data_IF_917158286476
#
_entry.id   IF_917158286476
#
_cell.length_a   1.000
_cell.length_b   1.000
_cell.length_c   1.000
_cell.angle_alpha   90.00
_cell.angle_beta   90.00
_cell.angle_gamma   90.00
#
_symmetry.space_group_name_H-M   'P 1'
#
loop_
_entity.id
_entity.type
_entity.pdbx_description
1 polymer ?
#
# COMPACT_ATOMS: atom_id res chain seq x y z
N UNK A 1 38.50 3.49 -20.95
CA UNK A 1 37.53 3.21 -21.25
C UNK A 1 36.59 3.99 -21.21
N UNK A 2 35.36 3.94 -22.05
CA UNK A 2 34.09 4.69 -22.88
C UNK A 2 32.94 4.30 -21.45
N UNK A 3 33.16 4.70 -20.60
CA UNK A 3 32.09 5.12 -19.67
C UNK A 3 30.56 5.72 -20.70
N UNK A 4 29.63 4.65 -20.36
CA UNK A 4 28.22 4.98 -21.03
C UNK A 4 27.36 5.87 -19.58
N UNK A 5 27.47 7.23 -19.86
CA UNK A 5 26.24 7.46 -18.78
C UNK A 5 24.73 7.37 -19.31
N UNK A 6 24.20 6.47 -18.98
CA UNK A 6 22.56 6.34 -19.29
C UNK A 6 22.05 7.04 -18.10
N UNK A 7 21.07 8.09 -18.72
CA UNK A 7 20.00 8.60 -18.57
C UNK A 7 19.14 7.17 -18.30
N UNK A 8 18.94 6.64 -17.99
CA UNK A 8 17.79 6.06 -16.81
C UNK A 8 16.52 7.17 -16.83
N UNK A 9 15.38 6.88 -18.16
CA UNK A 9 14.22 7.19 -17.72
C UNK A 9 13.53 6.97 -17.19
N UNK A 10 13.10 6.37 -15.61
CA UNK A 10 12.66 5.90 -15.02
C UNK A 10 10.97 5.38 -15.08
N UNK A 11 10.62 4.77 -15.93
CA UNK A 11 9.03 4.88 -16.28
C UNK A 11 8.55 4.83 -15.23
N UNK A 12 8.34 4.67 -13.82
CA UNK A 12 8.44 4.70 -12.77
C UNK A 12 7.62 5.34 -11.73
N UNK A 13 6.51 6.02 -12.46
CA UNK A 13 4.85 6.16 -11.51
C UNK A 13 3.49 5.77 -12.57
N UNK A 14 2.99 5.04 -12.06
CA UNK A 14 1.67 4.44 -12.61
C UNK A 14 0.74 5.30 -12.17
N UNK A 15 0.72 5.68 -10.61
CA UNK A 15 -0.15 6.27 -10.55
C UNK A 15 -1.01 7.75 -10.85
N UNK A 16 -1.79 7.74 -11.13
CA UNK A 16 -2.00 9.32 -11.73
C UNK A 16 -3.97 9.65 -11.11
N UNK A 17 -3.93 10.96 -11.21
CA UNK A 17 -5.30 11.39 -11.33
C UNK A 17 -5.47 13.31 -11.91
N UNK A 18 -6.51 13.02 -12.91
CA UNK A 18 -6.85 13.87 -13.45
C UNK A 18 -8.10 14.01 -14.34
N UNK A 19 -8.12 15.00 -15.49
CA UNK A 19 -8.78 15.18 -16.21
C UNK A 19 -9.43 14.28 -17.49
N UNK A 20 -9.88 13.83 -18.16
CA UNK A 20 -10.22 12.92 -19.61
C UNK A 20 -9.90 13.89 -20.36
N UNK A 21 -9.14 14.67 -21.18
CA UNK A 21 -8.95 15.26 -21.99
C UNK A 21 -9.40 14.18 -24.08
N UNK A 22 -9.33 13.10 -23.99
CA UNK A 22 -9.34 12.45 -25.19
C UNK A 22 -9.50 11.25 -24.55
N UNK A 23 -10.53 9.94 -25.57
CA UNK A 23 -10.75 9.16 -25.41
C UNK A 23 -10.57 8.67 -26.72
N UNK A 24 -10.23 6.93 -26.13
CA UNK A 24 -10.00 6.18 -27.39
C UNK A 24 -11.58 5.95 -28.26
N UNK A 25 -11.62 4.99 -29.46
CA UNK A 25 -12.67 4.64 -30.45
C UNK A 25 -13.49 4.00 -29.65
N UNK A 26 -12.98 2.59 -28.68
CA UNK A 26 -13.81 1.70 -27.90
C UNK A 26 -14.11 2.09 -26.63
N UNK A 27 -13.56 3.50 -26.41
CA UNK A 27 -14.02 3.82 -24.38
C UNK A 27 -15.21 4.26 -24.70
N UNK A 28 -16.38 3.39 -24.11
CA UNK A 28 -17.84 4.10 -23.84
C UNK A 28 -18.07 4.68 -22.46
N UNK A 29 -17.40 4.66 -21.53
CA UNK A 29 -17.69 4.76 -20.17
C UNK A 29 -17.14 6.04 -19.57
N UNK A 30 -16.06 6.69 -20.34
CA UNK A 30 -15.97 7.71 -20.42
C UNK A 30 -15.70 9.31 -21.31
N UNK A 31 -15.90 10.16 -21.04
CA UNK A 31 -16.00 11.56 -21.95
C UNK A 31 -14.43 12.46 -21.27
N UNK A 32 -14.86 13.23 -22.21
CA UNK A 32 -14.04 14.83 -21.95
C UNK A 32 -14.15 15.34 -20.98
N UNK A 33 -13.73 15.86 -19.99
CA UNK A 33 -13.95 16.43 -18.59
C UNK A 33 -14.38 15.55 -17.16
N UNK A 34 -14.20 14.54 -17.61
CA UNK A 34 -14.92 13.53 -16.24
C UNK A 34 -13.21 13.64 -15.47
N UNK A 35 -13.53 13.68 -14.40
CA UNK A 35 -12.58 13.73 -13.47
C UNK A 35 -12.12 12.02 -13.22
N UNK A 36 -10.77 11.38 -12.98
CA UNK A 36 -10.70 10.54 -13.07
C UNK A 36 -9.39 10.02 -11.87
N UNK A 37 -8.81 8.54 -11.68
CA UNK A 37 -8.26 7.89 -11.20
C UNK A 37 -7.66 6.55 -11.79
N UNK A 38 -6.71 6.29 -12.35
CA UNK A 38 -6.03 6.06 -13.02
C UNK A 38 -4.46 5.21 -12.57
N UNK A 39 -4.17 3.96 -12.77
CA UNK A 39 -3.09 3.30 -13.50
C UNK A 39 -2.39 2.41 -14.37
N UNK A 40 -1.39 3.61 -14.70
CA UNK A 40 -0.77 3.07 -15.60
C UNK A 40 0.45 1.97 -15.57
N UNK A 41 -0.35 0.59 -15.80
CA UNK A 41 0.70 -0.55 -15.32
C UNK A 41 0.97 -1.42 -16.10
N UNK A 42 1.36 -1.95 -16.74
CA UNK A 42 3.28 -2.17 -16.08
C UNK A 42 3.94 -0.89 -16.96
N UNK A 43 3.15 -0.13 -17.38
CA UNK A 43 3.94 1.36 -18.81
C UNK A 43 4.31 2.52 -17.78
N UNK A 44 3.87 2.58 -16.65
CA UNK A 44 3.99 4.20 -16.56
C UNK A 44 3.78 5.20 -17.03
N UNK A 45 4.21 6.12 -16.68
CA UNK A 45 4.57 8.08 -17.28
C UNK A 45 3.09 8.57 -16.76
N UNK A 46 2.92 8.17 -15.48
CA UNK A 46 2.36 9.72 -14.47
C UNK A 46 3.18 10.85 -14.49
N UNK A 47 3.53 10.88 -14.29
CA UNK A 47 4.68 11.71 -13.97
C UNK A 47 5.06 12.80 -15.38
N UNK A 48 3.89 13.02 -15.80
CA UNK A 48 3.32 14.16 -17.43
C UNK A 48 2.46 14.81 -17.20
N UNK A 49 2.05 15.69 -17.76
CA UNK A 49 1.15 16.69 -17.98
C UNK A 49 0.17 15.85 -18.73
N UNK A 50 0.36 14.23 -19.34
CA UNK A 50 -0.52 13.74 -20.26
C UNK A 50 -0.07 12.89 -20.29
N UNK A 51 -1.06 11.73 -19.75
CA UNK A 51 -0.56 10.10 -19.76
C UNK A 51 -1.77 9.65 -20.58
N UNK A 52 -1.43 8.49 -20.85
CA UNK A 52 -2.55 7.58 -21.75
C UNK A 52 -2.73 6.33 -20.41
N UNK A 53 -3.83 6.03 -20.56
CA UNK A 53 -4.11 4.81 -19.06
C UNK A 53 -5.32 4.30 -19.73
N UNK A 54 -5.34 2.49 -19.66
CA UNK A 54 -6.64 1.87 -20.01
C UNK A 54 -7.67 2.19 -19.31
N UNK A 55 -8.83 2.12 -19.94
CA UNK A 55 -9.84 2.55 -19.34
C UNK A 55 -10.81 1.29 -18.40
N UNK A 56 -10.01 0.11 -18.55
CA UNK A 56 -10.35 -1.02 -17.76
C UNK A 56 -9.23 -0.56 -16.46
N UNK A 57 -8.71 0.64 -16.09
CA UNK A 57 -7.59 0.06 -14.76
C UNK A 57 -8.02 2.22 -14.58
N UNK A 58 -8.94 2.91 -14.77
CA UNK A 58 -9.48 4.18 -14.65
C UNK A 58 -11.09 3.95 -14.17
N UNK A 59 -10.88 4.81 -12.93
CA UNK A 59 -12.42 4.95 -12.01
C UNK A 59 -12.63 5.88 -12.54
N UNK A 60 -13.97 6.81 -11.74
CA UNK A 60 -14.52 7.95 -11.85
C UNK A 60 -13.82 9.12 -10.14
N UNK A 61 -13.43 9.42 -10.50
CA UNK A 61 -13.02 10.77 -8.96
C UNK A 61 -14.33 11.64 -8.82
N UNK A 62 -14.69 11.25 -7.64
CA UNK A 62 -15.50 12.14 -6.77
C UNK A 62 -15.30 13.53 -6.57
N UNK A 63 -16.09 14.17 -6.26
CA UNK A 63 -15.60 15.67 -5.96
C UNK A 63 -15.47 15.72 -4.56
N UNK A 64 -15.18 14.65 -3.85
CA UNK A 64 -15.08 15.06 -2.10
C UNK A 64 -13.46 14.45 -2.27
N UNK A 65 -12.85 13.39 -3.54
CA UNK A 65 -11.96 13.22 -3.30
C UNK A 65 -10.39 13.95 -4.06
N UNK A 66 -9.91 14.67 -3.60
CA UNK A 66 -8.89 15.74 -4.20
C UNK A 66 -8.28 14.76 -5.29
N UNK A 67 -7.37 15.44 -6.28
CA UNK A 67 -6.50 15.03 -7.17
C UNK A 67 -5.10 14.06 -6.69
N UNK A 68 -4.68 15.25 -5.97
CA UNK A 68 -4.05 14.23 -4.89
C UNK A 68 -4.14 13.04 -4.16
N UNK A 69 -5.37 13.09 -3.20
CA UNK A 69 -5.41 11.80 -2.85
C UNK A 69 -5.99 10.84 -3.88
N UNK A 70 -6.34 11.32 -4.66
CA UNK A 70 -6.60 10.50 -6.23
C UNK A 70 -5.20 9.51 -6.50
N UNK A 71 -4.51 10.30 -6.61
CA UNK A 71 -3.09 9.93 -7.62
C UNK A 71 -2.48 9.28 -6.59
N UNK A 72 -2.86 8.92 -4.92
CA UNK A 72 -2.17 8.49 -4.46
C UNK A 72 -3.13 7.26 -3.64
N UNK A 73 -3.66 6.75 -4.27
CA UNK A 73 -4.56 5.39 -4.38
C UNK A 73 -3.74 4.36 -4.61
N UNK A 74 -4.03 4.44 -6.15
CA UNK A 74 -4.00 3.42 -6.88
C UNK A 74 -3.09 1.95 -6.34
N UNK A 75 -1.65 2.24 -6.62
CA UNK A 75 -0.79 1.30 -6.27
C UNK A 75 -0.72 1.02 -4.51
N UNK A 76 -0.45 2.35 -4.11
CA UNK A 76 -0.81 1.75 -2.10
C UNK A 76 -1.76 1.20 -1.73
N UNK A 77 -2.58 1.94 -1.72
CA UNK A 77 -3.69 1.45 -1.22
C UNK A 77 -4.39 -0.18 -1.88
N UNK A 78 -4.15 -0.11 -3.08
CA UNK A 78 -4.92 -1.41 -3.38
C UNK A 78 -4.00 -2.76 -2.83
N UNK A 79 -2.34 -2.43 -3.02
CA UNK A 79 -1.39 -3.33 -2.32
C UNK A 79 -1.60 -3.41 -0.88
N UNK A 80 -1.86 -2.28 -0.31
CA UNK A 80 -2.34 -2.94 1.43
C UNK A 80 -3.65 -3.85 1.28
N UNK A 81 -4.44 -3.25 0.47
CA UNK A 81 -6.17 -4.24 1.05
C UNK A 81 -5.56 -5.76 -0.07
N UNK A 82 -4.91 -6.31 -0.92
CA UNK A 82 -4.49 -7.07 -1.44
C UNK A 82 -3.96 -8.23 -0.63
N UNK A 83 -2.95 -7.46 0.22
CA UNK A 83 -1.89 -7.54 1.63
C UNK A 83 -3.14 -8.76 2.74
N UNK A 84 -3.94 -7.82 3.23
CA UNK A 84 -4.69 -8.28 3.79
C UNK A 84 -5.55 -9.25 3.41
N UNK A 85 -6.39 -9.01 2.24
CA UNK A 85 -7.01 -10.16 1.56
C UNK A 85 -5.63 -11.95 2.00
N UNK A 86 -4.68 -11.21 0.85
CA UNK A 86 -3.72 -12.91 0.62
C UNK A 86 -3.33 -13.26 1.96
N UNK A 87 -3.33 -12.44 3.46
CA UNK A 87 -3.31 -12.48 4.71
C UNK A 87 -4.56 -13.68 5.34
N UNK A 88 -5.67 -13.90 4.67
CA UNK A 88 -7.05 -14.23 5.01
C UNK A 88 -7.85 -13.49 5.40
N UNK A 89 -8.21 -12.11 5.36
CA UNK A 89 -8.95 -11.19 5.59
C UNK A 89 -9.83 -10.90 4.91
N UNK A 90 -11.53 -11.29 5.01
CA UNK A 90 -12.70 -11.83 3.88
C UNK A 90 -13.47 -10.42 3.91
N UNK A 91 -13.53 -9.73 5.10
CA UNK A 91 -14.35 -7.94 5.42
C UNK A 91 -13.91 -7.32 5.84
N UNK A 92 -14.73 -6.08 5.28
CA UNK A 92 -14.00 -4.75 5.60
C UNK A 92 -15.23 -3.47 5.82
N UNK A 93 -16.13 -4.44 6.90
CA UNK A 93 -17.29 -3.84 7.15
C UNK A 93 -17.66 -3.52 8.87
N UNK A 94 -16.40 -3.75 10.12
CA UNK A 94 -16.36 -3.22 10.64
C UNK A 94 -16.88 -4.33 11.44
N UNK A 95 -17.74 -5.26 10.92
CA UNK A 95 -18.00 -6.99 11.39
C UNK A 95 -16.95 -7.78 11.85
N UNK A 96 -16.90 -7.93 13.21
CA UNK A 96 -16.08 -9.74 13.47
C UNK A 96 -16.87 -10.35 12.81
N UNK A 97 -16.26 -11.21 12.10
CA UNK A 97 -17.12 -12.29 11.59
C UNK A 97 -18.06 -13.20 13.24
N UNK A 98 -19.20 -12.68 13.04
CA UNK A 98 -19.89 -13.50 14.62
C UNK A 98 -19.97 -15.09 13.90
N UNK A 99 -19.21 -15.94 13.01
CA UNK A 99 -19.29 -17.12 13.08
C UNK A 99 -18.40 -17.65 13.20
N UNK A 100 -18.09 -18.87 13.79
CA UNK A 100 -17.18 -19.63 14.39
C UNK A 100 -16.01 -19.96 13.58
N UNK A 101 -16.10 -19.03 12.38
CA UNK A 101 -15.13 -19.96 11.79
C UNK A 101 -13.26 -19.22 12.60
N UNK A 102 -12.97 -20.44 13.17
CA UNK A 102 -11.64 -19.97 13.48
C UNK A 102 -10.80 -19.87 12.88
N UNK A 103 -10.50 -19.57 11.43
CA UNK A 103 -9.54 -19.09 10.26
C UNK A 103 -9.49 -17.43 10.04
N UNK A 104 -10.07 -16.62 10.48
CA UNK A 104 -10.25 -15.31 10.19
C UNK A 104 -9.00 -14.89 11.74
N UNK A 105 -7.79 -13.71 10.78
CA UNK A 105 -7.08 -13.35 11.18
C UNK A 105 -7.60 -11.97 12.53
N UNK A 106 -7.55 -11.97 13.43
CA UNK A 106 -7.94 -11.20 15.20
C UNK A 106 -6.69 -10.63 15.08
N UNK A 107 -5.34 -10.79 14.83
CA UNK A 107 -4.17 -9.54 15.25
C UNK A 107 -3.92 -9.93 14.34
N UNK A 108 -3.10 -8.73 13.64
CA UNK A 108 -2.25 -8.40 12.29
C UNK A 108 -1.29 -7.41 13.16
N UNK A 109 0.32 -7.63 12.00
CA UNK A 109 1.56 -6.88 12.53
C UNK A 109 1.42 -6.31 10.81
N UNK A 110 1.36 -4.97 11.44
CA UNK A 110 1.61 -3.87 10.01
C UNK A 110 3.36 -3.25 9.89
N UNK A 111 3.84 -3.77 9.23
CA UNK A 111 5.45 -3.03 9.40
C UNK A 111 5.58 -1.85 8.15
N UNK A 112 6.71 -1.03 8.47
CA UNK A 112 7.18 0.30 8.15
C UNK A 112 5.47 1.10 7.95
N UNK A 113 4.57 1.08 9.05
CA UNK A 113 3.55 1.30 8.85
C UNK A 113 3.20 3.44 8.77
N UNK A 114 4.10 3.67 8.81
CA UNK A 114 3.78 5.02 8.21
C UNK A 114 4.14 5.29 6.94
N UNK A 115 4.75 4.55 6.32
CA UNK A 115 4.93 4.37 4.61
C UNK A 115 4.02 4.53 3.93
N UNK A 116 4.06 4.29 2.52
CA UNK A 116 3.55 4.70 1.22
C UNK A 116 2.17 3.46 1.73
N UNK A 117 2.71 1.96 1.66
CA UNK A 117 1.76 1.20 1.57
C UNK A 117 0.89 0.88 3.05
N UNK A 118 2.13 0.99 4.28
CA UNK A 118 1.80 0.65 5.83
C UNK A 118 0.61 1.44 6.18
N UNK A 119 0.36 2.92 5.68
CA UNK A 119 -0.39 3.81 6.64
C UNK A 119 -1.76 3.16 5.62
N UNK A 120 -2.30 2.72 4.76
CA UNK A 120 -3.31 2.12 4.24
C UNK A 120 -3.55 0.98 4.90
N UNK A 121 -2.40 0.13 5.09
CA UNK A 121 -3.03 -1.31 5.78
C UNK A 121 -3.50 -0.90 7.19
N UNK A 122 -3.18 -0.02 7.96
CA UNK A 122 -3.66 -0.23 9.35
C UNK A 122 -4.68 -0.01 9.39
N UNK A 123 -5.25 1.28 8.44
CA UNK A 123 -6.79 1.85 8.36
C UNK A 123 -7.13 0.48 8.14
N UNK A 124 -7.35 0.38 7.02
CA UNK A 124 -8.07 -1.06 6.53
C UNK A 124 -7.81 -2.71 7.20
N UNK A 125 -6.93 -2.40 8.06
CA UNK A 125 -6.79 -3.61 9.08
C UNK A 125 -8.08 -3.04 10.30
N UNK A 126 -7.78 -1.77 10.27
CA UNK A 126 -8.99 -2.00 11.66
C UNK A 126 -10.01 -1.45 11.11
N UNK A 127 -10.54 -1.56 9.94
CA UNK A 127 -12.32 -1.10 9.02
C UNK A 127 -12.34 -2.25 9.05
N UNK A 128 -11.60 -3.57 9.46
CA UNK A 128 -11.80 -4.82 9.21
C UNK A 128 -11.87 -5.30 10.39
N UNK A 129 -12.15 -4.57 11.51
CA UNK A 129 -12.57 -5.01 12.53
C UNK A 129 -11.14 -5.46 13.76
N UNK A 130 -9.65 -5.79 13.04
CA UNK A 130 -8.63 -6.71 13.30
C UNK A 130 -7.90 -5.69 14.86
N UNK A 131 -7.33 -6.22 15.45
CA UNK A 131 -6.45 -5.74 16.58
C UNK A 131 -5.13 -5.37 15.78
N UNK A 132 -4.70 -4.15 15.80
CA UNK A 132 -3.64 -3.73 14.81
C UNK A 132 -2.46 -3.61 15.82
N UNK A 133 -1.11 -4.12 15.22
CA UNK A 133 0.38 -3.49 16.24
C UNK A 133 1.06 -3.30 14.89
N UNK A 134 2.06 -2.02 15.11
CA UNK A 134 2.10 -1.28 13.61
C UNK A 134 3.43 -1.01 14.52
N UNK A 135 4.71 -0.97 13.50
CA UNK A 135 5.63 -0.75 13.81
C UNK A 135 6.78 0.45 12.85
N UNK A 136 6.88 1.58 12.96
CA UNK A 136 7.71 2.65 12.44
C UNK A 136 8.68 3.26 12.77
N UNK A 137 9.08 4.57 12.56
CA UNK A 137 10.44 4.89 13.36
C UNK A 137 9.86 6.37 14.27
N UNK A 138 10.29 6.41 15.34
CA UNK A 138 10.10 6.95 16.63
C UNK A 138 8.84 8.59 16.28
N UNK A 139 9.35 8.77 15.43
CA UNK A 139 8.72 10.14 14.84
C UNK A 139 7.25 10.20 14.22
N UNK A 140 7.02 8.56 13.92
CA UNK A 140 5.62 8.57 13.40
C UNK A 140 5.15 7.92 14.45
N UNK A 141 5.18 7.39 15.86
CA UNK A 141 4.41 6.96 16.90
C UNK A 141 2.86 7.11 17.06
N UNK A 142 2.68 8.46 17.27
CA UNK A 142 1.39 9.09 17.51
C UNK A 142 1.11 9.32 16.06
N UNK A 143 1.48 9.82 14.76
CA UNK A 143 0.52 9.65 13.61
C UNK A 143 0.02 7.89 13.20
N UNK A 144 0.88 7.27 13.67
CA UNK A 144 0.08 5.78 13.34
C UNK A 144 -1.19 5.17 14.48
N UNK A 145 -0.72 5.40 15.54
CA UNK A 145 -1.58 5.34 16.52
C UNK A 145 -2.83 6.29 16.06
N UNK A 146 -2.84 7.95 15.49
CA UNK A 146 -4.14 8.33 15.35
C UNK A 146 -4.72 7.31 14.09
N UNK A 147 -3.88 6.68 12.96
CA UNK A 147 -4.62 5.97 12.13
C UNK A 147 -4.99 4.81 12.49
N UNK A 148 -5.10 4.31 13.89
CA UNK A 148 -6.46 3.48 14.67
C UNK A 148 -5.26 2.33 14.89
N UNK A 149 -3.91 2.41 15.01
CA UNK A 149 -3.24 1.34 15.12
C UNK A 149 -3.19 1.19 16.94
N UNK A 150 -3.66 0.01 17.78
CA UNK A 150 -3.87 -0.13 18.99
C UNK A 150 -2.69 -0.25 19.95
N UNK A 151 -1.23 -0.86 18.94
CA UNK A 151 -0.27 -1.21 19.37
C UNK A 151 0.65 -0.53 18.61
N UNK A 152 1.77 0.56 18.94
CA UNK A 152 2.66 1.46 17.77
C UNK A 152 4.49 1.43 18.55
N UNK A 153 4.77 0.43 17.91
CA UNK A 153 6.26 0.18 18.33
C UNK A 153 7.34 0.74 17.80
N UNK A 154 8.34 1.65 18.06
CA UNK A 154 9.79 1.77 17.29
C UNK A 154 10.33 0.73 16.76
N UNK A 155 10.49 0.85 15.37
CA UNK A 155 11.62 -0.67 15.06
C UNK A 155 13.09 -0.77 15.44
N UNK A 156 13.53 0.81 16.18
CA UNK A 156 14.96 0.81 15.99
C UNK A 156 15.23 0.46 17.59
N UNK A 157 13.71 0.41 18.52
CA UNK A 157 13.98 -0.23 19.90
C UNK A 157 14.23 -1.83 19.65
N UNK A 158 14.76 -2.26 20.94
CA UNK A 158 14.73 -4.13 20.83
C UNK A 158 13.29 -4.36 20.69
N UNK A 159 12.04 -3.71 21.60
CA UNK A 159 11.07 -4.36 21.40
C UNK A 159 10.53 -4.40 19.96
N UNK A 160 10.63 -3.15 19.26
CA UNK A 160 10.35 -3.44 18.42
C UNK A 160 10.88 -3.98 16.57
N UNK A 161 12.44 -4.37 17.05
CA UNK A 161 13.28 -5.42 16.31
C UNK A 161 13.13 -6.08 16.67
N UNK A 162 12.00 -6.80 17.34
CA UNK A 162 11.87 -8.24 17.89
C UNK A 162 10.55 -8.50 17.21
N UNK A 163 9.70 -7.38 16.85
CA UNK A 163 8.18 -7.33 16.60
C UNK A 163 7.43 -8.03 17.19
N UNK A 164 7.63 -8.25 18.94
CA UNK A 164 6.72 -8.83 19.88
C UNK A 164 5.72 -7.66 20.39
N UNK A 165 4.40 -8.00 20.31
CA UNK A 165 3.93 -7.52 20.86
C UNK A 165 3.62 -7.20 22.10
N UNK A 166 3.44 -5.87 22.81
CA UNK A 166 3.54 -5.46 23.93
C UNK A 166 2.58 -6.40 24.73
N UNK A 167 1.34 -6.91 24.47
CA UNK A 167 0.59 -7.75 25.31
C UNK A 167 0.85 -8.54 25.13
N UNK A 168 2.03 -9.63 24.73
CA UNK A 168 2.17 -10.84 24.20
C UNK A 168 1.58 -11.82 23.65
N UNK A 169 0.25 -10.94 22.40
CA UNK A 169 0.01 -11.55 21.56
C UNK A 169 0.35 -12.01 20.21
N UNK A 170 0.19 -12.63 19.94
CA UNK A 170 1.12 -13.48 18.11
C UNK A 170 -0.31 -13.05 17.42
N UNK A 171 0.77 -12.78 16.31
CA UNK A 171 0.00 -12.41 15.21
C UNK A 171 -0.45 -13.62 13.85
N UNK A 172 -1.95 -13.57 13.65
CA UNK A 172 -2.72 -14.06 13.10
C UNK A 172 -2.03 -13.99 11.54
N UNK A 173 -1.80 -12.97 11.05
CA UNK A 173 -1.32 -12.22 10.10
C UNK A 173 -0.35 -11.06 10.30
N UNK A 174 0.17 -10.91 8.89
CA UNK A 174 1.48 -9.84 9.32
C UNK A 174 1.48 -9.31 7.48
N UNK A 175 0.94 -7.87 7.48
CA UNK A 175 1.42 -6.80 6.46
C UNK A 175 2.56 -5.98 6.47
N UNK A 176 3.95 -7.01 5.76
CA UNK A 176 4.98 -6.71 5.81
C UNK A 176 5.22 -5.89 4.17
N UNK A 177 5.79 -4.42 4.72
CA UNK A 177 6.26 -3.37 4.05
C UNK A 177 7.38 -2.90 4.07
N UNK A 178 8.26 -3.55 5.27
CA UNK A 178 9.42 -3.12 5.53
C UNK A 178 10.75 -4.10 4.80
N UNK A 179 11.69 -3.56 4.32
CA UNK A 179 13.03 -4.35 3.53
C UNK A 179 13.41 -5.13 4.21
N UNK A 180 14.15 -5.81 3.69
CA UNK A 180 15.27 -7.24 4.00
C UNK A 180 14.78 -7.83 5.21
N UNK A 181 13.60 -7.73 5.75
CA UNK A 181 13.49 -8.36 7.48
C UNK A 181 13.85 -9.84 7.22
N UNK A 182 14.68 -10.90 7.94
CA UNK A 182 14.36 -12.26 7.33
C UNK A 182 13.36 -13.24 8.21
N UNK A 183 12.88 -14.36 7.95
CA UNK A 183 11.96 -15.24 8.36
C UNK A 183 11.97 -15.46 9.70
N UNK A 184 13.07 -15.37 10.20
CA UNK A 184 13.42 -15.38 11.68
C UNK A 184 13.25 -14.36 12.67
N UNK A 185 12.95 -13.33 12.05
CA UNK A 185 12.00 -12.12 13.31
C UNK A 185 10.43 -12.66 13.20
N UNK A 186 9.95 -12.92 12.17
CA UNK A 186 8.76 -13.50 12.24
C UNK A 186 8.35 -14.22 12.73
N UNK A 187 8.72 -16.02 12.80
CA UNK A 187 8.11 -17.14 13.02
C UNK A 187 8.79 -17.09 14.28
N UNK A 188 8.69 -16.51 15.42
CA UNK A 188 8.82 -16.49 16.64
C UNK A 188 7.41 -15.71 17.14
N UNK A 189 6.85 -14.92 16.90
CA UNK A 189 5.77 -13.85 16.98
C UNK A 189 4.38 -13.95 16.35
N UNK A 190 4.36 -15.37 15.62
CA UNK A 190 3.31 -15.24 14.64
C UNK A 190 2.49 -16.62 15.28
N UNK A 191 1.13 -16.75 15.43
CA UNK A 191 0.16 -17.36 15.49
C UNK A 191 0.15 -18.99 14.94
N UNK A 192 -0.13 -19.79 15.06
CA UNK A 192 -0.26 -21.48 14.15
C UNK A 192 -1.21 -20.91 13.06
N UNK A 193 -0.39 -21.20 12.20
CA UNK A 193 -1.12 -21.04 10.68
C UNK A 193 -1.31 -19.46 9.86
N UNK A 194 -0.45 -18.46 10.83
CA UNK A 194 -0.18 -17.31 10.15
C UNK A 194 0.95 -17.45 8.79
N UNK A 195 0.01 -15.82 8.46
CA UNK A 195 0.53 -15.34 7.08
C UNK A 195 1.49 -14.36 6.97
N UNK A 196 2.31 -14.00 6.58
CA UNK A 196 3.31 -12.93 6.16
C UNK A 196 3.16 -12.86 4.62
N UNK A 197 2.55 -11.86 4.46
CA UNK A 197 2.18 -11.11 2.94
C UNK A 197 3.47 -9.94 2.99
N UNK A 198 3.95 -10.22 2.01
CA UNK A 198 5.30 -9.27 1.65
C UNK A 198 5.68 -8.47 0.57
N UNK A 199 5.49 -7.43 0.44
CA UNK A 199 5.35 -6.41 -1.17
C UNK A 199 6.83 -6.43 -1.26
N UNK A 200 7.82 -6.09 -0.71
CA UNK A 200 9.17 -6.00 -0.93
C UNK A 200 9.94 -7.39 -1.06
N UNK A 201 9.55 -8.16 -1.40
CA UNK A 201 9.72 -9.88 -1.61
C UNK A 201 11.61 -9.76 -2.21
N UNK A 202 12.36 -10.32 -1.41
CA UNK A 202 13.83 -10.46 -1.85
C UNK A 202 14.09 -12.07 -2.46
N UNK A 203 15.04 -12.37 -2.68
CA UNK A 203 15.42 -13.74 -3.02
C UNK A 203 15.03 -14.85 -2.12
N UNK A 204 15.41 -14.73 -0.68
CA UNK A 204 15.45 -15.58 -0.27
C UNK A 204 13.92 -15.61 0.97
N UNK A 205 13.08 -14.58 0.76
CA UNK A 205 11.49 -14.63 0.58
C UNK A 205 11.09 -15.31 -0.50
N UNK A 206 10.85 -15.08 -1.87
CA UNK A 206 10.44 -16.41 -3.05
C UNK A 206 11.30 -17.78 -2.93
N UNK A 207 12.36 -18.26 -1.97
CA UNK A 207 12.93 -19.22 -1.82
C UNK A 207 11.92 -20.12 -0.65
N UNK A 208 11.79 -18.76 0.52
CA UNK A 208 11.45 -19.56 1.90
C UNK A 208 9.83 -20.06 1.29
N UNK A 209 9.25 -19.41 0.73
CA UNK A 209 7.80 -19.33 0.18
C UNK A 209 7.65 -20.80 -0.68
N UNK A 210 8.59 -20.72 -1.44
CA UNK A 210 8.78 -22.18 -2.19
C UNK A 210 8.38 -23.20 -1.33
N UNK A 211 9.85 -23.14 -0.77
CA UNK A 211 9.80 -24.23 0.10
C UNK A 211 8.81 -24.47 1.34
N UNK A 212 8.20 -23.33 1.60
CA UNK A 212 6.85 -23.62 3.15
C UNK A 212 5.50 -23.98 2.28
N UNK A 213 5.57 -23.91 1.16
CA UNK A 213 4.22 -24.44 0.01
C UNK A 213 4.40 -26.00 -0.10
N UNK A 214 5.87 -26.31 -0.80
CA UNK A 214 6.38 -27.84 -0.82
C UNK A 214 5.92 -28.93 0.27
N UNK A 215 6.66 -27.92 1.30
CA UNK A 215 6.13 -28.75 3.04
C UNK A 215 4.55 -28.74 3.67
N UNK A 216 4.36 -27.84 2.43
CA UNK A 216 2.64 -27.28 3.66
C UNK A 216 2.83 -27.12 5.00
N UNK A 217 3.66 -26.07 5.06
CA UNK A 217 3.91 -25.25 6.36
C UNK A 217 3.04 -24.46 6.92
N UNK A 218 2.49 -24.59 7.55
CA UNK A 218 1.24 -24.13 8.91
C UNK A 218 1.59 -22.77 8.58
N UNK A 219 2.72 -22.24 8.48
CA UNK A 219 3.06 -21.15 8.64
C UNK A 219 3.39 -20.39 7.42
N UNK A 220 3.12 -19.41 6.76
CA UNK A 220 3.86 -19.44 5.48
C UNK A 220 4.34 -17.66 4.93
N UNK A 221 5.83 -17.45 4.33
CA UNK A 221 5.57 -15.99 4.03
C UNK A 221 4.68 -16.72 2.41
N UNK A 222 4.53 -14.87 1.77
CA UNK A 222 3.44 -14.84 0.72
C UNK A 222 4.24 -13.66 0.47
N UNK A 223 5.03 -13.54 -0.83
CA UNK A 223 5.49 -12.99 -1.79
C UNK A 223 4.43 -11.98 -2.46
N UNK A 224 3.68 -10.71 -2.50
CA UNK A 224 2.97 -10.04 -3.24
C UNK A 224 3.28 -9.62 -4.12
N UNK A 225 2.59 -9.63 -5.20
CA UNK A 225 2.74 -8.83 -6.39
C UNK A 225 1.37 -8.29 -6.66
N UNK A 226 1.05 -7.06 -6.94
CA UNK A 226 0.21 -6.14 -7.37
C UNK A 226 -0.46 -6.57 -8.54
N UNK A 227 -1.99 -7.03 -8.35
CA UNK A 227 -2.71 -7.34 -9.88
C UNK A 227 -3.89 -5.98 -9.50
N UNK A 228 -3.85 -4.88 -10.13
CA UNK A 228 -4.51 -4.30 -9.87
C UNK A 228 -5.59 -4.48 -11.06
N UNK A 229 -7.18 -3.95 -9.58
CA UNK A 229 -8.20 -4.41 -10.37
C UNK A 229 -9.41 -3.27 -9.76
N UNK A 230 -10.21 -2.79 -10.89
CA UNK A 230 -10.86 -1.85 -11.01
C UNK A 230 -11.91 -1.54 -10.22
N UNK A 231 -12.37 -2.89 -10.11
CA UNK A 231 -13.66 -2.89 -8.33
C UNK A 231 -12.90 -2.67 -7.53
N UNK A 232 -11.86 -3.10 -6.95
CA UNK A 232 -10.93 -2.58 -5.80
C UNK A 232 -10.77 -1.24 -5.40
N UNK A 233 -10.54 -0.79 -6.69
CA UNK A 233 -10.32 1.02 -6.82
C UNK A 233 -11.82 1.15 -6.62
N UNK A 234 -12.42 1.38 -7.07
CA UNK A 234 -13.60 1.72 -7.03
C UNK A 234 -14.49 1.63 -5.77
N UNK A 235 -14.06 0.51 -4.77
CA UNK A 235 -14.20 0.44 -2.88
C UNK A 235 -13.23 1.75 -2.67
N UNK A 236 -12.18 1.10 -2.98
CA UNK A 236 -11.17 2.21 -2.00
C UNK A 236 -11.22 3.86 -2.11
N UNK A 237 -11.47 4.33 -3.34
CA UNK A 237 -12.13 5.69 -3.66
C UNK A 237 -13.39 5.95 -3.08
N UNK A 238 -14.10 4.76 -2.80
CA UNK A 238 -15.32 5.14 -2.32
C UNK A 238 -15.38 5.06 -0.37
N UNK A 239 -14.42 4.43 -0.16
CA UNK A 239 -13.76 4.59 1.23
C UNK A 239 -13.17 6.16 1.89
N UNK A 240 -12.60 6.42 0.54
CA UNK A 240 -11.63 7.57 0.48
C UNK A 240 -12.57 8.87 0.67
N UNK A 241 -13.64 8.66 -0.20
CA UNK A 241 -15.17 9.73 -0.59
C UNK A 241 -15.73 9.34 1.07
N UNK A 242 -15.88 8.48 1.69
CA UNK A 242 -16.83 8.52 2.84
C UNK A 242 -15.64 8.80 3.96
N UNK A 243 -14.46 8.91 3.86
CA UNK A 243 -13.44 9.45 4.95
C UNK A 243 -13.14 8.27 5.78
N UNK A 244 -13.26 7.59 5.38
CA UNK A 244 -13.26 5.83 6.16
C UNK A 244 -11.63 5.40 5.26
N UNK A 245 -11.23 6.38 4.57
CA UNK A 245 -9.37 5.97 4.44
C UNK A 245 -9.04 7.07 4.15
N UNK A 246 -7.93 7.47 4.95
CA UNK A 246 -7.54 8.73 4.92
C UNK A 246 -6.29 8.55 4.13
N UNK A 247 -5.99 9.34 2.90
CA UNK A 247 -4.53 9.60 2.45
C UNK A 247 -3.66 10.21 2.71
N UNK A 248 -2.64 9.64 3.53
CA UNK A 248 -1.30 10.80 3.83
C UNK A 248 -0.44 11.52 3.06
N UNK A 249 -0.19 12.85 2.59
CA UNK A 249 0.68 13.18 1.37
C UNK A 249 1.43 14.25 2.64
N UNK A 250 3.02 13.61 2.55
CA UNK A 250 3.87 13.68 3.11
C UNK A 250 4.17 15.15 2.49
N UNK A 251 4.43 15.80 1.04
CA UNK A 251 5.09 16.66 0.54
C UNK A 251 4.61 16.31 -0.73
N UNK A 252 3.97 17.70 -2.06
CA UNK A 252 3.98 18.12 -2.70
C UNK A 252 5.07 19.08 -3.65
N UNK A 253 5.29 18.56 -4.64
CA UNK A 253 6.16 18.96 -5.55
C UNK A 253 5.54 19.50 -6.86
N UNK A 254 6.18 21.00 -7.68
CA UNK A 254 6.07 20.90 -9.07
C UNK A 254 6.45 19.52 -9.89
N UNK A 255 5.86 19.16 -11.25
CA UNK A 255 6.65 18.60 -12.31
C UNK A 255 7.92 18.83 -12.37
N UNK A 256 8.34 20.55 -12.67
CA UNK A 256 9.35 20.99 -12.58
C UNK A 256 10.84 20.56 -11.96
N UNK A 257 10.08 20.31 -10.39
CA UNK A 257 10.97 19.31 -8.89
C UNK A 257 10.99 17.95 -9.31
N UNK A 258 9.93 16.87 -9.85
CA UNK A 258 10.05 15.73 -9.76
C UNK A 258 11.14 14.89 -9.36
N UNK A 259 12.23 15.34 -9.76
CA UNK A 259 13.93 14.67 -9.16
C UNK A 259 13.70 14.70 -7.90
N UNK A 260 13.58 15.71 -7.26
CA UNK A 260 13.82 16.50 -5.58
C UNK A 260 12.95 15.20 -5.20
N UNK A 261 11.32 15.03 -5.32
CA UNK A 261 10.34 13.94 -5.26
C UNK A 261 11.00 12.81 -5.34
N UNK A 262 11.60 12.24 -6.37
CA UNK A 262 12.39 11.15 -6.58
C UNK A 262 13.14 10.31 -5.61
N UNK A 263 13.98 11.91 -5.36
CA UNK A 263 14.93 11.60 -4.30
C UNK A 263 14.56 11.31 -2.90
N UNK A 264 13.90 11.81 -2.50
CA UNK A 264 13.16 12.43 -1.48
C UNK A 264 12.12 10.63 -1.01
N UNK A 265 11.62 9.84 -2.30
CA UNK A 265 11.04 8.54 -2.04
C UNK A 265 11.99 7.68 -1.65
N UNK A 266 13.39 7.91 -2.26
CA UNK A 266 14.21 6.57 -2.32
C UNK A 266 15.27 7.19 -1.30
N UNK A 267 14.89 8.36 -0.33
CA UNK A 267 15.52 8.15 0.88
C UNK A 267 14.43 7.31 2.00
N UNK A 268 13.85 7.10 1.48
CA UNK A 268 12.67 6.06 2.71
C UNK A 268 12.19 6.75 3.50
N UNK A 269 12.23 8.04 3.79
CA UNK A 269 12.17 8.91 5.07
C UNK A 269 10.50 9.82 4.84
N UNK A 270 9.70 8.94 3.88
CA UNK A 270 8.87 9.88 3.46
C UNK A 270 7.14 9.43 4.53
N UNK A 271 6.49 10.10 5.18
CA UNK A 271 5.29 9.45 5.94
C UNK A 271 4.25 9.72 5.26
N UNK A 272 3.40 8.38 4.42
CA UNK A 272 2.54 8.47 3.53
C UNK A 272 3.26 8.58 2.36
N UNK A 273 2.80 9.32 1.11
CA UNK A 273 2.85 9.92 0.05
C UNK A 273 3.60 11.12 -0.11
N UNK A 274 4.37 11.15 -1.26
CA UNK A 274 4.73 12.40 -2.21
C UNK A 274 3.88 12.10 -3.25
N UNK A 275 3.84 13.56 -3.97
CA UNK A 275 2.90 13.68 -4.92
C UNK A 275 3.48 14.75 -5.57
N UNK A 276 3.48 14.91 -6.90
CA UNK A 276 3.57 15.32 -8.09
C UNK A 276 2.65 15.88 -8.57
N UNK A 277 2.28 17.32 -8.39
CA UNK A 277 1.31 18.13 -9.04
C UNK A 277 1.56 18.72 -10.64
N UNK A 278 1.32 18.71 -11.23
CA UNK A 278 1.05 19.42 -12.77
C UNK A 278 0.17 20.96 -12.48
N UNK A 279 1.36 21.83 -12.49
CA UNK A 279 0.76 23.28 -12.60
C UNK A 279 -0.68 23.25 -13.55
N UNK A 280 -1.92 23.94 -12.82
CA UNK A 280 -2.29 24.10 -13.41
C UNK A 280 -2.45 25.07 -15.13
N UNK A 281 -2.80 24.94 -16.24
CA UNK A 281 -2.74 25.61 -17.22
C UNK A 281 -3.40 27.48 -16.85
N UNK A 282 -2.36 28.38 -16.51
CA UNK A 282 -3.45 29.27 -16.41
C UNK A 282 -3.74 29.92 -18.06
#
# INVERSE_FOLDING_TARGET
MRELDLVAVAKTVGDMSGEVVEVGSGVTNFKQGDKVISISFPTGGGLAEYAVAPASLTVARPPEVSAAEGASLPTAASTALQQLKAAGVRSFNGGSGSGADSNVPKNVLVTAASGGVGHYAVQLAKLAGLHVTATCGARNLGFVAGLGADEVLDYKTPEGATLRSPSGTRYDAVAHCATGAPWSVFAPVLADRATVVDVTPGIAAAAKSFLQKVTFAKKRLVPLVLIPKKEEMEWLVDMTRQGKLKTVIDSRYPLSRAQEAWAKSIEGHATGKIVVEMGGAE
#
